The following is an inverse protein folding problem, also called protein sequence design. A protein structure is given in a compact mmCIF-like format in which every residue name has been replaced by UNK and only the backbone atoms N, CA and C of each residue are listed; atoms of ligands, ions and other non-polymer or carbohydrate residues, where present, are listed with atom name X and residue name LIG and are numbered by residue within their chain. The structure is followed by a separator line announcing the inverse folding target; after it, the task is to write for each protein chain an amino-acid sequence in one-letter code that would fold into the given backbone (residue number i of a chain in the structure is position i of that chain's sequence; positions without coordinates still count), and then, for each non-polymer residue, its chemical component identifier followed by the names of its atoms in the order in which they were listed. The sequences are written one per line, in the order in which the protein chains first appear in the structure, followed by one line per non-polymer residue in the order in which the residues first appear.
data_IF_080743715759
#
_entry.id   IF_080743715759
#
_cell.length_a   1.000
_cell.length_b   1.000
_cell.length_c   1.000
_cell.angle_alpha   90.00
_cell.angle_beta   90.00
_cell.angle_gamma   90.00
#
_symmetry.space_group_name_H-M   'P 1'
#
loop_
_entity.id
_entity.type
_entity.pdbx_description
1 polymer ?
#
# COMPACT_ATOMS: atom_id res chain seq x y z
N UNK A 1 -41.99 22.79 -38.40
CA UNK A 1 -41.56 24.00 -38.79
C UNK A 1 -42.44 25.26 -37.82
N UNK A 2 -41.84 26.25 -37.16
CA UNK A 2 -43.50 27.38 -36.48
C UNK A 2 -43.51 26.53 -34.86
N UNK A 3 -42.66 26.73 -34.04
CA UNK A 3 -42.37 28.32 -33.35
C UNK A 3 -43.84 28.97 -32.76
N UNK A 4 -43.58 28.96 -31.30
CA UNK A 4 -43.68 30.46 -30.66
C UNK A 4 -44.37 30.37 -29.70
N UNK A 5 -43.69 30.98 -28.23
CA UNK A 5 -44.36 31.24 -26.82
C UNK A 5 -44.14 32.67 -26.33
N UNK A 6 -45.10 33.17 -26.16
CA UNK A 6 -45.51 34.67 -25.07
C UNK A 6 -46.59 34.74 -25.39
N UNK A 7 -47.17 35.33 -23.88
CA UNK A 7 -46.90 36.33 -23.24
C UNK A 7 -48.07 36.66 -22.01
N UNK A 8 -47.84 37.23 -20.94
CA UNK A 8 -46.49 38.17 -20.17
C UNK A 8 -46.71 38.30 -18.12
N UNK A 9 -47.01 38.77 -17.88
CA UNK A 9 -47.55 38.98 -16.35
C UNK A 9 -48.50 39.22 -15.56
N UNK A 10 -48.68 39.20 -14.48
CA UNK A 10 -48.94 40.33 -13.25
C UNK A 10 -48.59 40.16 -11.74
N UNK A 11 -48.11 41.32 -11.18
CA UNK A 11 -47.67 41.57 -9.88
C UNK A 11 -48.36 41.44 -9.18
N UNK A 12 -48.37 41.55 -7.28
CA UNK A 12 -48.98 41.93 -6.40
C UNK A 12 -49.03 41.50 -4.95
N UNK A 13 -48.65 42.23 -4.27
CA UNK A 13 -48.83 41.97 -2.40
C UNK A 13 -49.64 42.85 -2.45
N UNK A 14 -50.57 42.70 -0.88
CA UNK A 14 -49.88 43.49 0.42
C UNK A 14 -50.10 42.64 1.54
N UNK A 15 -49.32 42.52 2.82
CA UNK A 15 -49.11 42.96 4.09
C UNK A 15 -50.58 41.95 5.16
N UNK A 16 -49.66 41.79 6.21
CA UNK A 16 -49.80 41.95 7.31
C UNK A 16 -51.17 41.89 8.51
N UNK A 17 -50.80 40.67 9.40
CA UNK A 17 -50.60 41.32 10.94
C UNK A 17 -51.00 39.83 11.98
N UNK A 18 -50.59 40.04 13.24
CA UNK A 18 -50.33 38.82 14.04
C UNK A 18 -51.59 38.38 14.69
N UNK A 19 -51.54 37.44 15.46
CA UNK A 19 -52.46 37.19 16.35
C UNK A 19 -52.17 35.70 17.71
N UNK A 20 -52.16 36.06 19.12
CA UNK A 20 -52.13 35.00 19.76
C UNK A 20 -52.95 34.17 20.06
N UNK A 21 -52.57 32.82 20.72
CA UNK A 21 -53.35 32.09 21.74
C UNK A 21 -53.16 31.51 22.66
N UNK A 22 -53.83 31.43 23.70
CA UNK A 22 -53.22 31.14 25.31
C UNK A 22 -53.47 29.54 25.73
N UNK A 23 -53.11 29.55 27.09
CA UNK A 23 -52.41 28.15 27.26
C UNK A 23 -53.66 27.20 27.58
N UNK A 24 -53.82 26.41 27.98
CA UNK A 24 -53.85 24.98 29.04
C UNK A 24 -54.00 23.55 29.00
N UNK A 25 -54.09 22.68 29.85
CA UNK A 25 -53.06 22.99 31.54
C UNK A 25 -52.02 21.56 31.45
N UNK A 26 -51.30 21.52 32.23
CA UNK A 26 -50.57 20.09 32.62
C UNK A 26 -50.83 19.42 33.36
N UNK A 27 -50.89 17.54 33.34
CA UNK A 27 -50.96 17.12 34.36
C UNK A 27 -49.72 16.18 34.53
N UNK A 28 -49.50 16.24 35.63
CA UNK A 28 -48.28 15.55 36.61
C UNK A 28 -48.34 14.06 37.26
N UNK A 29 -47.52 12.89 36.80
CA UNK A 29 -47.12 12.28 37.92
C UNK A 29 -46.23 11.52 37.32
N UNK A 30 -44.75 10.97 37.93
CA UNK A 30 -44.42 9.93 38.68
C UNK A 30 -42.80 9.80 37.83
N UNK A 31 -42.05 10.33 38.83
CA UNK A 31 -40.68 9.64 37.98
C UNK A 31 -40.44 8.21 38.42
N UNK A 32 -39.88 7.44 37.14
CA UNK A 32 -39.21 6.24 37.75
C UNK A 32 -37.37 6.71 37.34
N UNK A 33 -36.44 6.39 38.40
CA UNK A 33 -35.02 7.27 38.21
C UNK A 33 -34.55 5.74 37.16
N UNK A 34 -34.74 6.50 35.36
CA UNK A 34 -32.95 5.46 34.41
C UNK A 34 -31.86 5.49 35.42
N UNK A 35 -31.32 4.58 35.46
CA UNK A 35 -29.52 4.33 35.84
C UNK A 35 -29.16 5.06 34.82
N UNK A 36 -28.02 5.37 34.80
CA UNK A 36 -27.53 5.81 33.38
C UNK A 36 -26.86 4.91 32.86
N UNK A 37 -26.90 4.62 31.83
CA UNK A 37 -26.14 4.39 30.71
C UNK A 37 -25.42 4.75 30.43
N UNK A 38 -23.89 4.08 30.16
CA UNK A 38 -22.90 3.94 29.58
C UNK A 38 -22.42 3.84 28.27
N UNK A 39 -22.76 5.60 27.74
CA UNK A 39 -22.45 5.55 26.12
C UNK A 39 -20.69 5.45 26.38
N UNK A 40 -21.15 3.94 25.78
CA UNK A 40 -19.89 3.28 25.24
C UNK A 40 -19.79 4.29 23.55
N UNK A 41 -18.60 5.16 23.49
CA UNK A 41 -17.91 5.64 22.59
C UNK A 41 -17.19 4.81 21.69
N UNK A 42 -17.99 4.09 20.63
CA UNK A 42 -17.41 3.26 19.77
C UNK A 42 -15.89 4.30 19.04
N UNK A 43 -15.21 4.31 19.19
CA UNK A 43 -13.78 4.88 18.37
C UNK A 43 -14.28 4.13 17.06
N UNK A 44 -15.14 5.09 16.02
CA UNK A 44 -14.59 4.41 14.52
C UNK A 44 -13.08 4.43 14.61
N UNK A 45 -12.62 3.73 14.10
CA UNK A 45 -11.41 2.96 13.34
C UNK A 45 -11.51 3.50 11.96
N UNK A 46 -10.81 4.69 12.09
CA UNK A 46 -10.33 5.41 10.66
C UNK A 46 -9.75 4.10 9.61
N UNK A 47 -10.15 3.76 8.81
CA UNK A 47 -9.26 2.92 8.56
C UNK A 47 -8.48 3.68 7.21
N UNK A 48 -7.16 3.88 7.80
CA UNK A 48 -6.63 4.82 6.71
C UNK A 48 -5.92 3.88 5.64
N UNK A 49 -6.63 4.58 4.55
CA UNK A 49 -6.31 3.78 3.18
C UNK A 49 -4.90 4.14 2.80
N UNK A 50 -4.22 2.93 2.95
CA UNK A 50 -2.79 1.92 2.75
C UNK A 50 -2.43 2.92 1.36
N UNK A 51 -1.98 3.83 1.48
CA UNK A 51 -1.22 4.58 0.17
C UNK A 51 -0.79 3.51 -0.65
N UNK A 52 -0.78 3.45 -1.74
CA UNK A 52 -0.30 1.75 -2.69
C UNK A 52 0.57 2.92 -3.78
N UNK A 53 1.98 2.72 -3.37
CA UNK A 53 3.07 4.01 -3.57
C UNK A 53 3.12 3.02 -4.90
N UNK A 54 3.07 1.70 -5.42
CA UNK A 54 3.49 0.80 -6.15
C UNK A 54 2.44 -0.55 -6.35
N UNK A 55 2.71 -0.83 -7.99
CA UNK A 55 1.96 -2.25 -8.11
C UNK A 55 2.81 -3.32 -8.67
N UNK A 56 2.34 -4.60 -8.79
CA UNK A 56 3.37 -5.32 -9.73
C UNK A 56 1.91 -5.89 -10.49
N UNK A 57 2.03 -5.76 -11.17
CA UNK A 57 1.23 -6.69 -12.76
C UNK A 57 1.13 -8.05 -12.32
N UNK A 58 0.10 -8.89 -12.65
CA UNK A 58 0.93 -10.23 -12.08
C UNK A 58 1.06 -11.07 -13.68
N UNK A 59 1.70 -11.84 -13.09
CA UNK A 59 2.56 -12.64 -14.10
C UNK A 59 1.19 -13.30 -14.96
N UNK A 60 1.46 -13.50 -16.56
CA UNK A 60 0.22 -14.41 -16.77
C UNK A 60 0.21 -15.54 -16.86
N UNK A 61 -0.95 -15.99 -16.57
CA UNK A 61 -1.18 -17.67 -15.68
C UNK A 61 -1.03 -18.53 -16.93
N UNK A 62 -1.66 -18.12 -17.95
CA UNK A 62 -1.23 -18.79 -19.12
C UNK A 62 -0.08 -19.05 -20.26
N UNK A 63 0.69 -17.89 -19.70
CA UNK A 63 2.07 -17.85 -20.35
C UNK A 63 3.52 -18.52 -19.63
N UNK A 64 4.27 -19.17 -20.28
CA UNK A 64 5.14 -19.97 -20.12
C UNK A 64 6.78 -19.31 -19.68
N UNK A 65 7.27 -19.21 -18.96
CA UNK A 65 8.49 -18.46 -18.87
C UNK A 65 9.33 -18.92 -19.78
N UNK A 66 10.37 -18.20 -20.93
CA UNK A 66 11.19 -18.08 -21.66
C UNK A 66 12.37 -18.22 -20.55
N UNK A 67 12.99 -17.77 -19.95
CA UNK A 67 13.47 -17.73 -19.07
C UNK A 67 13.46 -17.56 -17.38
N UNK A 68 13.96 -18.71 -16.49
CA UNK A 68 13.52 -18.08 -15.04
C UNK A 68 15.39 -18.39 -14.13
N UNK A 69 15.07 -17.16 -13.50
CA UNK A 69 16.55 -17.14 -12.40
C UNK A 69 16.00 -16.56 -11.24
N UNK A 70 16.55 -16.96 -10.17
CA UNK A 70 16.46 -16.37 -8.58
C UNK A 70 17.80 -15.18 -8.58
N UNK A 71 17.20 -14.10 -8.44
CA UNK A 71 18.14 -12.90 -7.61
C UNK A 71 18.05 -13.43 -6.43
N UNK A 72 17.45 -13.90 -5.57
CA UNK A 72 17.43 -14.35 -3.90
C UNK A 72 16.81 -15.34 -3.75
N UNK A 73 16.96 -16.68 -3.41
CA UNK A 73 16.16 -17.79 -2.94
C UNK A 73 16.08 -17.83 -2.12
N UNK A 74 14.76 -18.45 -1.19
CA UNK A 74 13.32 -18.82 -2.44
C UNK A 74 12.86 -17.28 -2.32
N UNK A 75 13.22 -15.78 -2.27
CA UNK A 75 12.49 -14.73 -2.05
C UNK A 75 11.94 -14.38 -3.28
N UNK A 76 12.82 -14.02 -4.12
CA UNK A 76 12.66 -13.14 -5.57
C UNK A 76 13.51 -14.01 -6.40
N UNK A 77 12.40 -14.06 -7.67
CA UNK A 77 13.30 -15.00 -8.93
C UNK A 77 12.49 -13.59 -10.11
N UNK A 78 13.33 -13.56 -11.19
CA UNK A 78 12.90 -13.41 -12.44
C UNK A 78 12.31 -14.27 -13.19
N UNK A 79 11.49 -14.12 -14.02
CA UNK A 79 10.70 -14.53 -15.19
C UNK A 79 10.24 -13.38 -16.59
N UNK A 80 11.16 -14.36 -17.43
CA UNK A 80 11.35 -13.49 -19.00
C UNK A 80 10.07 -14.15 -19.01
N UNK A 81 8.40 -13.62 -19.92
CA UNK A 81 7.61 -14.08 -19.64
C UNK A 81 6.81 -13.85 -21.81
N UNK A 82 6.66 -14.58 -22.73
CA UNK A 82 5.84 -13.82 -23.61
C UNK A 82 4.42 -12.71 -22.98
N UNK A 83 3.95 -11.38 -23.94
CA UNK A 83 3.07 -11.08 -23.05
C UNK A 83 2.13 -11.09 -24.02
N UNK A 84 0.65 -11.98 -23.76
CA UNK A 84 -0.38 -12.76 -24.28
C UNK A 84 -0.88 -11.32 -25.50
N UNK A 85 -0.95 -11.73 -26.61
CA UNK A 85 -1.57 -10.41 -27.52
C UNK A 85 -0.74 -9.16 -27.90
N UNK A 86 0.30 -9.25 -27.59
CA UNK A 86 1.54 -7.89 -27.93
C UNK A 86 2.51 -8.99 -29.08
N UNK A 87 1.82 -9.64 -29.94
CA UNK A 87 3.00 -9.67 -31.10
C UNK A 87 3.96 -10.76 -30.96
N UNK A 88 4.42 -10.86 -29.83
CA UNK A 88 6.02 -11.10 -29.28
C UNK A 88 6.51 -10.74 -28.31
N UNK A 89 5.84 -9.70 -27.79
CA UNK A 89 6.52 -8.82 -27.12
C UNK A 89 6.44 -9.60 -25.99
N UNK A 90 7.92 -9.40 -24.35
CA UNK A 90 8.35 -10.22 -23.59
C UNK A 90 8.15 -9.54 -22.65
N UNK A 91 7.61 -9.77 -21.55
CA UNK A 91 8.15 -8.94 -20.32
C UNK A 91 8.90 -9.57 -19.23
N UNK A 92 9.44 -8.43 -18.49
CA UNK A 92 10.49 -9.02 -17.55
C UNK A 92 9.55 -8.53 -15.78
N UNK A 93 9.48 -10.19 -15.77
CA UNK A 93 8.51 -10.12 -14.38
C UNK A 93 9.09 -10.29 -13.17
N UNK A 94 9.00 -9.71 -11.95
CA UNK A 94 9.23 -9.85 -10.48
C UNK A 94 8.39 -10.69 -10.13
N UNK A 95 8.86 -11.80 -9.70
CA UNK A 95 8.28 -12.81 -8.38
C UNK A 95 8.85 -12.92 -7.06
N UNK A 96 8.15 -12.28 -6.30
CA UNK A 96 8.53 -11.87 -4.90
C UNK A 96 7.36 -12.68 -4.12
N UNK A 97 8.18 -13.30 -3.47
CA UNK A 97 7.11 -14.23 -2.12
C UNK A 97 6.06 -13.12 -1.31
N UNK A 98 5.01 -13.65 -1.80
CA UNK A 98 3.88 -12.03 -1.04
C UNK A 98 3.90 -12.80 0.64
N UNK A 99 4.06 -11.70 1.63
CA UNK A 99 3.54 -11.61 2.81
C UNK A 99 1.77 -11.65 3.19
N UNK A 100 1.85 -12.88 3.86
CA UNK A 100 0.08 -12.77 4.08
C UNK A 100 -0.17 -11.83 5.24
N UNK A 101 -1.27 -11.54 5.68
CA UNK A 101 -2.13 -10.39 6.70
C UNK A 101 -0.95 -10.37 8.00
N UNK A 102 -0.88 -11.61 8.73
CA UNK A 102 0.28 -11.68 9.47
C UNK A 102 1.37 -10.99 9.39
N UNK A 103 2.26 -11.72 8.28
CA UNK A 103 3.63 -11.26 8.38
C UNK A 103 4.04 -9.72 7.25
N UNK A 104 2.17 -9.13 6.94
CA UNK A 104 2.69 -8.36 6.42
C UNK A 104 2.67 -6.97 7.38
N UNK A 105 1.60 -7.50 9.13
CA UNK A 105 1.72 -6.34 10.00
C UNK A 105 2.89 -6.32 10.79
N UNK A 106 3.91 -7.99 11.10
CA UNK A 106 4.70 -7.85 11.71
C UNK A 106 5.90 -6.88 11.22
N UNK A 107 6.04 -7.04 9.63
CA UNK A 107 6.64 -6.24 9.14
C UNK A 107 6.44 -4.38 8.80
N UNK A 108 5.25 -4.23 8.85
CA UNK A 108 5.25 -2.39 9.18
C UNK A 108 5.30 -2.34 10.80
N UNK A 109 5.07 -2.67 11.68
CA UNK A 109 5.54 -2.45 13.05
C UNK A 109 7.08 -2.59 12.85
N UNK A 110 7.54 -3.37 12.37
CA UNK A 110 9.29 -3.74 12.30
C UNK A 110 9.91 -2.85 11.53
N UNK A 111 9.11 -2.21 10.32
CA UNK A 111 9.55 -0.70 9.47
C UNK A 111 9.34 0.28 10.68
N UNK A 112 8.50 0.23 11.65
CA UNK A 112 7.80 1.52 12.72
C UNK A 112 9.21 1.70 13.54
N UNK A 113 9.62 0.75 13.93
CA UNK A 113 10.26 0.07 15.13
C UNK A 113 12.02 0.99 15.10
N UNK A 114 12.08 0.39 13.43
CA UNK A 114 13.25 0.57 13.02
C UNK A 114 13.79 2.22 12.42
N UNK A 115 12.53 2.76 11.97
CA UNK A 115 12.78 4.37 11.90
C UNK A 115 12.66 4.79 13.41
N UNK A 116 12.73 4.28 14.46
CA UNK A 116 12.53 5.02 15.66
C UNK A 116 13.89 4.58 16.13
N UNK A 117 14.24 3.45 16.25
CA UNK A 117 15.51 2.68 17.10
C UNK A 117 16.72 2.54 16.35
N UNK A 118 16.86 2.53 15.19
CA UNK A 118 17.84 2.40 14.11
C UNK A 118 19.02 3.41 14.83
N UNK A 119 20.09 3.05 15.08
CA UNK A 119 21.50 3.90 15.39
C UNK A 119 21.83 4.34 14.45
N UNK A 120 22.92 4.90 14.30
CA UNK A 120 24.06 5.27 13.49
C UNK A 120 25.45 4.62 13.93
N UNK A 121 26.13 3.88 12.73
CA UNK A 121 27.34 3.01 13.11
C UNK A 121 28.01 3.71 14.16
N UNK A 122 28.93 3.49 15.17
CA UNK A 122 29.60 4.04 15.96
C UNK A 122 30.93 4.52 15.57
N UNK A 123 31.27 3.69 14.27
CA UNK A 123 32.50 4.07 13.54
C UNK A 123 32.27 4.34 11.68
N UNK A 124 32.32 5.55 11.24
CA UNK A 124 32.24 6.08 9.94
C UNK A 124 32.82 4.83 8.60
N UNK A 125 33.85 4.55 9.11
CA UNK A 125 34.31 3.33 8.47
C UNK A 125 33.30 1.78 8.25
N UNK A 126 32.43 1.76 8.55
CA UNK A 126 31.03 0.52 8.80
C UNK A 126 30.65 0.45 7.53
N UNK A 127 30.14 -0.33 6.79
CA UNK A 127 29.71 -0.16 5.66
C UNK A 127 28.12 -0.16 5.82
N UNK A 128 27.30 1.01 5.62
CA UNK A 128 26.44 1.28 6.27
C UNK A 128 25.04 0.04 6.04
N UNK A 129 25.44 -0.59 4.96
CA UNK A 129 24.17 -1.85 4.45
C UNK A 129 24.54 -3.00 5.37
N UNK A 130 25.82 -3.21 5.49
CA UNK A 130 26.01 -4.30 6.89
C UNK A 130 25.31 -3.46 8.47
N UNK A 131 25.66 -2.50 8.84
CA UNK A 131 25.10 -1.91 9.57
C UNK A 131 23.82 -1.98 9.84
N UNK A 132 22.82 -1.66 8.88
CA UNK A 132 21.91 -1.73 8.69
C UNK A 132 21.20 -3.05 9.24
N UNK A 133 21.69 -3.95 8.13
CA UNK A 133 21.26 -5.15 8.50
C UNK A 133 21.44 -5.97 10.22
N UNK A 134 22.70 -5.33 10.58
CA UNK A 134 23.09 -5.96 11.86
C UNK A 134 22.10 -5.15 12.77
N UNK A 135 21.70 -3.89 13.20
CA UNK A 135 20.49 -3.47 13.48
C UNK A 135 19.10 -4.00 13.49
N UNK A 136 18.83 -4.10 12.07
CA UNK A 136 17.42 -4.76 11.93
C UNK A 136 17.65 -6.01 12.42
N UNK A 137 18.31 -7.20 12.28
CA UNK A 137 18.23 -8.48 13.07
C UNK A 137 18.22 -8.72 14.67
N UNK A 138 19.36 -7.52 15.45
CA UNK A 138 18.98 -6.86 16.73
C UNK A 138 17.38 -6.48 16.91
N UNK A 139 17.01 -6.18 16.20
CA UNK A 139 15.70 -5.38 16.76
C UNK A 139 14.64 -6.70 16.63
N UNK A 140 15.00 -7.04 15.38
CA UNK A 140 14.05 -8.46 15.10
C UNK A 140 14.10 -9.37 16.22
N UNK A 141 15.13 -9.59 16.64
CA UNK A 141 14.96 -10.54 17.67
C UNK A 141 15.12 -10.07 19.08
N UNK A 142 15.03 -8.47 18.99
CA UNK A 142 14.47 -7.96 20.66
C UNK A 142 13.01 -8.15 20.33
N UNK A 143 12.03 -7.75 19.01
CA UNK A 143 10.76 -7.61 19.38
C UNK A 143 9.83 -8.74 18.47
N UNK A 144 11.13 -10.08 18.66
CA UNK A 144 10.15 -11.16 18.22
C UNK A 144 9.02 -11.99 18.78
N UNK A 145 8.71 -11.24 20.04
CA UNK A 145 7.24 -11.89 20.84
C UNK A 145 6.39 -10.47 20.75
N UNK A 146 6.13 -9.43 20.55
CA UNK A 146 5.30 -8.56 19.95
C UNK A 146 4.87 -8.21 18.68
N UNK A 147 5.73 -8.86 17.55
CA UNK A 147 5.74 -8.89 16.27
C UNK A 147 4.71 -9.72 15.87
N UNK A 148 4.57 -11.00 16.36
CA UNK A 148 3.60 -11.86 16.49
C UNK A 148 3.65 -13.33 16.89
N UNK A 149 2.98 -14.58 16.87
CA UNK A 149 3.37 -16.01 16.32
C UNK A 149 3.42 -16.27 15.15
N UNK A 150 4.89 -15.58 14.66
CA UNK A 150 5.26 -15.70 13.36
C UNK A 150 6.51 -17.08 13.86
N UNK A 151 6.16 -17.96 12.47
CA UNK A 151 7.16 -19.03 12.48
C UNK A 151 8.18 -19.04 11.96
N UNK A 152 9.62 -19.53 11.44
CA UNK A 152 10.69 -19.30 11.38
C UNK A 152 10.80 -19.40 9.67
N UNK A 153 9.67 -19.38 9.18
CA UNK A 153 9.62 -19.31 6.94
C UNK A 153 9.22 -18.28 7.30
N UNK A 154 7.81 -17.54 8.36
CA UNK A 154 7.37 -16.34 8.11
C UNK A 154 8.30 -15.32 8.41
N UNK A 155 8.92 -15.14 9.25
CA UNK A 155 9.89 -14.50 9.80
C UNK A 155 10.84 -14.13 8.95
N UNK A 156 11.49 -15.28 8.02
CA UNK A 156 12.42 -15.13 6.99
C UNK A 156 11.99 -14.69 6.17
N UNK A 157 10.91 -14.35 5.68
CA UNK A 157 9.88 -13.66 4.60
C UNK A 157 9.94 -12.23 4.98
N UNK A 158 9.98 -11.80 6.16
CA UNK A 158 9.63 -10.22 6.56
C UNK A 158 11.47 -9.73 7.19
N UNK A 159 12.36 -10.80 7.38
CA UNK A 159 13.63 -10.07 7.05
C UNK A 159 13.87 -10.13 5.92
N UNK A 160 13.34 -10.71 4.30
CA UNK A 160 13.30 -10.47 3.54
C UNK A 160 13.05 -8.65 2.79
N UNK A 161 11.72 -8.48 3.11
CA UNK A 161 11.39 -7.72 3.14
C UNK A 161 11.69 -6.38 3.68
N UNK A 162 12.38 -6.75 5.07
CA UNK A 162 12.68 -5.90 5.85
C UNK A 162 14.38 -5.07 5.35
N UNK A 163 15.34 -6.22 4.75
CA UNK A 163 16.34 -5.59 3.87
C UNK A 163 15.81 -5.29 2.59
N UNK A 164 15.11 -5.66 1.92
CA UNK A 164 14.71 -5.14 0.38
C UNK A 164 13.74 -3.34 1.04
N UNK A 165 13.57 -3.16 1.46
CA UNK A 165 12.78 -1.71 1.62
C UNK A 165 13.84 -0.88 2.53
N UNK A 166 14.42 -1.47 3.55
CA UNK A 166 14.75 -0.20 4.34
C UNK A 166 16.82 -0.10 4.03
N UNK A 167 17.18 -1.25 3.30
CA UNK A 167 18.35 -1.23 3.28
C UNK A 167 19.22 -1.54 1.64
N UNK A 168 17.99 -1.98 1.01
CA UNK A 168 17.73 -2.06 -0.37
C UNK A 168 16.96 -0.78 -1.13
N UNK A 169 16.78 -1.13 -2.36
CA UNK A 169 16.02 0.00 -3.50
C UNK A 169 14.32 -0.24 -2.90
N UNK A 170 14.14 -0.82 -1.79
CA UNK A 170 12.34 -0.74 -2.04
C UNK A 170 12.06 -1.61 -3.30
N UNK A 171 10.58 -1.85 -4.33
CA UNK A 171 10.24 -2.46 -4.76
C UNK A 171 11.13 -2.83 -6.38
N UNK A 172 11.99 -1.97 -6.26
CA UNK A 172 12.45 -1.88 -7.99
C UNK A 172 14.40 -2.74 -7.15
N UNK A 173 14.23 -3.38 -6.15
CA UNK A 173 15.48 -4.43 -5.33
C UNK A 173 15.84 -5.06 -6.39
N UNK A 174 14.86 -6.21 -6.49
CA UNK A 174 15.34 -6.81 -7.92
C UNK A 174 15.41 -6.92 -8.85
N UNK A 175 15.10 -5.57 -9.68
CA UNK A 175 15.63 -5.01 -10.89
C UNK A 175 17.29 -4.60 -10.80
N UNK A 176 17.70 -3.93 -9.58
CA UNK A 176 19.07 -3.48 -9.10
C UNK A 176 20.05 -4.41 -9.40
N UNK A 177 19.34 -5.61 -7.96
CA UNK A 177 20.67 -6.76 -7.83
C UNK A 177 20.36 -7.86 -9.13
N UNK A 178 19.75 -7.50 -10.16
CA UNK A 178 19.73 -8.24 -11.29
C UNK A 178 20.87 -8.03 -12.22
N UNK A 179 22.00 -9.03 -12.01
CA UNK A 179 23.40 -8.85 -13.22
C UNK A 179 23.00 -8.81 -14.28
N UNK A 180 21.78 -8.96 -14.86
CA UNK A 180 21.71 -9.02 -16.21
C UNK A 180 21.44 -7.86 -16.94
N UNK A 181 20.52 -6.71 -15.70
CA UNK A 181 19.88 -5.42 -16.33
C UNK A 181 21.40 -4.41 -15.97
N UNK A 182 21.14 -3.64 -17.35
CA UNK A 182 22.44 -2.79 -17.67
C UNK A 182 21.86 -1.29 -17.28
N UNK A 183 20.60 -0.70 -17.75
CA UNK A 183 19.54 0.75 -17.42
C UNK A 183 18.15 -0.07 -17.06
N UNK A 184 17.81 1.00 -16.82
CA UNK A 184 16.31 0.88 -15.71
C UNK A 184 15.85 2.38 -16.22
N UNK A 185 14.45 2.39 -16.52
CA UNK A 185 13.99 3.55 -16.98
C UNK A 185 12.13 3.60 -16.19
N UNK A 186 12.36 4.86 -15.57
CA UNK A 186 11.01 5.09 -15.22
C UNK A 186 10.19 6.39 -15.84
N UNK A 187 9.64 6.36 -16.82
CA UNK A 187 8.91 6.93 -17.74
C UNK A 187 7.46 7.83 -17.19
N UNK A 188 7.32 7.66 -15.97
CA UNK A 188 6.70 8.19 -15.53
C UNK A 188 5.23 7.46 -14.85
N UNK A 189 4.06 7.80 -13.74
CA UNK A 189 3.05 7.44 -13.05
C UNK A 189 2.38 6.27 -13.95
N UNK A 190 1.60 5.34 -13.64
CA UNK A 190 1.04 4.05 -13.95
C UNK A 190 1.68 3.66 -15.35
N UNK A 191 3.22 4.02 -15.16
CA UNK A 191 3.63 3.02 -16.86
C UNK A 191 4.49 2.09 -16.27
N UNK A 192 4.79 1.17 -16.53
CA UNK A 192 5.80 0.10 -16.32
C UNK A 192 7.21 0.45 -16.68
N UNK A 193 8.17 0.16 -15.13
CA UNK A 193 9.23 0.40 -14.91
C UNK A 193 10.11 -0.24 -16.10
N UNK A 194 10.91 0.16 -17.05
CA UNK A 194 11.46 -0.22 -18.40
C UNK A 194 12.95 -0.76 -18.01
N UNK A 195 13.30 -2.15 -18.20
CA UNK A 195 14.50 -2.74 -17.96
C UNK A 195 14.90 -2.95 -19.50
N UNK A 196 16.63 -2.25 -19.59
CA UNK A 196 17.42 -2.86 -20.47
C UNK A 196 18.54 -4.35 -20.07
N UNK A 197 17.46 -5.63 -20.31
CA UNK A 197 18.46 -6.72 -19.95
C UNK A 197 18.85 -7.47 -20.87
N UNK A 198 20.58 -7.52 -20.85
CA UNK A 198 21.61 -8.07 -21.44
C UNK A 198 21.08 -8.82 -23.03
N UNK A 199 20.35 -9.90 -22.38
CA UNK A 199 20.00 -10.84 -23.18
C UNK A 199 18.38 -10.87 -24.11
N UNK A 200 17.50 -10.11 -23.57
CA UNK A 200 16.49 -9.45 -24.12
C UNK A 200 16.08 -8.10 -24.37
N UNK A 201 16.90 -7.36 -24.89
CA UNK A 201 17.04 -6.07 -24.88
C UNK A 201 16.16 -4.95 -24.03
N UNK A 202 15.48 -4.04 -24.08
CA UNK A 202 14.25 -3.39 -23.29
C UNK A 202 13.04 -4.24 -23.39
N UNK A 203 12.95 -4.22 -22.07
CA UNK A 203 11.44 -5.22 -21.62
C UNK A 203 10.64 -4.13 -20.86
N UNK A 204 9.54 -4.34 -20.54
CA UNK A 204 8.48 -3.65 -19.92
C UNK A 204 8.36 -4.58 -18.21
N UNK A 205 8.83 -3.98 -17.56
CA UNK A 205 8.41 -4.97 -15.95
C UNK A 205 7.29 -4.81 -15.73
N UNK A 206 6.90 -5.63 -14.83
CA UNK A 206 4.91 -5.82 -14.20
C UNK A 206 5.75 -4.48 -12.98
N UNK A 207 6.14 -4.03 -12.72
CA UNK A 207 6.19 -3.09 -11.96
C UNK A 207 5.91 -1.56 -12.31
N UNK A 208 4.69 -1.00 -11.59
CA UNK A 208 4.28 0.20 -12.12
C UNK A 208 4.18 0.95 -10.57
N UNK A 209 4.79 2.67 -10.89
CA UNK A 209 4.49 3.53 -9.35
C UNK A 209 3.11 3.94 -9.84
N UNK A 210 2.31 4.28 -8.52
CA UNK A 210 1.03 4.83 -9.20
C UNK A 210 0.48 5.98 -8.12
N UNK A 211 1.81 6.20 -7.21
CA UNK A 211 1.44 7.70 -6.48
C UNK A 211 2.02 8.76 -7.39
#
# INVERSE_FOLDING_TARGET
MGSAKTEEKKEGNPAVAEARVEAKPVAVEKKEEKKPEKKEKKKKKEEEEEVVEYVFDPVPATAKPIDEYWIEEPFARILIVPIPGRGGEKGYFIDEIALDKNERNAFNRLKEILSRELRPPEDMSVEARSHGMDEARRLMKKYRRILGSLNEESMRKVEYYIRRDLIGYGPINPIVEDKNVEDISCDGIDKPVYVWHRRYESLPSNLRIVD
#
